data_IF_225677001548
#
_entry.id   IF_225677001548
#
_cell.length_a   1.000
_cell.length_b   1.000
_cell.length_c   1.000
_cell.angle_alpha   90.00
_cell.angle_beta   90.00
_cell.angle_gamma   90.00
#
_symmetry.space_group_name_H-M   'P 1'
#
loop_
_entity.id
_entity.type
_entity.pdbx_description
1 polymer ?
#
# COMPACT_ATOMS: atom_id res chain seq x y z
N UNK A 1 1.25 18.65 -2.48
CA UNK A 1 1.45 17.84 -0.93
C UNK A 1 0.32 18.58 -0.22
N UNK A 2 -0.30 19.41 -0.15
CA UNK A 2 -1.40 19.95 0.65
C UNK A 2 -2.76 18.94 0.97
N UNK A 3 -3.13 18.40 -0.84
CA UNK A 3 -4.37 17.95 -0.79
C UNK A 3 -4.34 16.31 -0.09
N UNK A 4 -2.81 15.54 -0.19
CA UNK A 4 -2.83 14.66 0.51
C UNK A 4 -3.17 14.44 1.62
N UNK A 5 -2.24 15.30 2.63
CA UNK A 5 -2.47 15.67 4.07
C UNK A 5 -3.77 16.58 4.30
N UNK A 6 -4.32 16.74 3.60
CA UNK A 6 -5.89 17.66 4.37
C UNK A 6 -7.09 15.85 4.07
N UNK A 7 -6.96 15.05 3.34
CA UNK A 7 -7.82 13.86 3.75
C UNK A 7 -7.72 13.29 4.52
N UNK A 8 -6.17 13.13 5.08
CA UNK A 8 -5.78 12.30 6.63
C UNK A 8 -5.67 13.36 7.62
N UNK A 9 -6.00 14.04 8.16
CA UNK A 9 -6.50 15.07 8.77
C UNK A 9 -7.88 15.11 9.41
N UNK A 10 -8.38 14.87 8.32
CA UNK A 10 -10.02 14.27 8.80
C UNK A 10 -11.20 13.54 8.90
N UNK A 11 -10.55 12.48 9.51
CA UNK A 11 -11.33 11.62 10.26
C UNK A 11 -10.60 10.71 11.71
N UNK A 12 -10.70 11.02 12.19
CA UNK A 12 -10.42 9.72 13.52
C UNK A 12 -12.08 9.37 14.01
N UNK A 13 -13.14 9.16 13.02
CA UNK A 13 -13.89 8.02 12.84
C UNK A 13 -13.85 7.11 11.77
N UNK A 14 -12.70 6.96 10.90
CA UNK A 14 -12.11 5.34 10.09
C UNK A 14 -11.42 4.70 10.81
N UNK A 15 -10.85 4.76 11.91
CA UNK A 15 -10.12 3.98 12.83
C UNK A 15 -10.82 2.54 12.93
N UNK A 16 -12.18 2.44 13.33
CA UNK A 16 -13.84 1.38 13.83
C UNK A 16 -13.17 0.49 12.31
N UNK A 17 -13.34 1.28 11.38
CA UNK A 17 -13.74 0.69 9.84
C UNK A 17 -12.50 -0.14 9.41
N UNK A 18 -11.25 0.79 9.62
CA UNK A 18 -9.81 0.50 9.28
C UNK A 18 -9.85 -1.10 10.01
N UNK A 19 -10.09 -0.90 11.45
CA UNK A 19 -9.58 -2.16 12.34
C UNK A 19 -10.58 -3.20 11.76
N UNK A 20 -11.65 -3.20 11.43
CA UNK A 20 -12.93 -4.10 10.87
C UNK A 20 -12.29 -4.75 9.94
N UNK A 21 -11.99 -3.74 8.63
CA UNK A 21 -11.25 -4.25 7.50
C UNK A 21 -9.84 -5.07 7.33
N UNK A 22 -9.14 -4.28 8.51
CA UNK A 22 -7.45 -4.61 8.73
C UNK A 22 -7.25 -6.59 9.19
N UNK A 23 -7.79 -6.77 9.73
CA UNK A 23 -7.43 -8.49 10.67
C UNK A 23 -8.71 -9.33 10.15
N UNK A 24 -8.49 -10.94 10.50
CA UNK A 24 -9.03 -11.81 10.60
C UNK A 24 -10.46 -11.18 11.87
N UNK A 25 -11.40 -11.23 11.56
CA UNK A 25 -12.42 -10.56 12.30
C UNK A 25 -13.73 -11.66 11.97
N UNK A 26 -14.57 -12.53 13.03
CA UNK A 26 -15.97 -13.19 13.45
C UNK A 26 -17.28 -12.25 13.15
N UNK A 27 -16.71 -10.88 13.13
CA UNK A 27 -18.06 -10.24 13.19
C UNK A 27 -18.08 -9.46 11.98
N UNK A 28 -17.37 -9.88 10.95
CA UNK A 28 -17.30 -9.35 9.60
C UNK A 28 -18.13 -10.11 8.54
N UNK A 29 -18.72 -11.31 8.76
CA UNK A 29 -19.26 -12.06 7.57
C UNK A 29 -20.11 -11.72 7.09
N UNK A 30 -20.42 -10.54 6.59
CA UNK A 30 -21.64 -9.83 6.05
C UNK A 30 -21.14 -8.63 5.26
N UNK A 31 -19.57 -8.42 5.63
CA UNK A 31 -18.96 -7.37 4.76
C UNK A 31 -18.29 -7.24 3.59
N UNK A 32 -18.40 -6.58 3.19
CA UNK A 32 -16.84 -6.65 1.81
C UNK A 32 -16.13 -5.61 2.10
N UNK A 33 -14.59 -5.54 2.09
CA UNK A 33 -13.87 -4.60 2.61
C UNK A 33 -12.92 -4.38 1.25
N UNK A 34 -13.19 -3.04 0.86
CA UNK A 34 -12.24 -2.42 0.03
C UNK A 34 -10.72 -2.19 0.36
N UNK A 35 -9.60 -2.72 -0.42
CA UNK A 35 -8.01 -2.09 0.16
C UNK A 35 -7.60 -1.52 -1.36
N UNK A 36 -7.00 -0.32 -1.01
CA UNK A 36 -6.19 0.51 -1.88
C UNK A 36 -5.18 -0.41 -2.34
N UNK A 37 -4.84 -0.71 -3.65
CA UNK A 37 -3.20 -1.49 -3.56
C UNK A 37 -3.76 -3.11 -3.95
N UNK A 38 -2.74 -3.64 -4.74
CA UNK A 38 -2.56 -4.97 -4.94
C UNK A 38 -2.54 -6.02 -3.52
N UNK A 39 -3.36 -7.02 -3.79
CA UNK A 39 -3.66 -8.29 -2.58
C UNK A 39 -1.99 -8.92 -2.09
N UNK A 40 -1.93 -9.03 -0.99
CA UNK A 40 0.19 -9.53 -1.08
C UNK A 40 -0.03 -10.86 -1.84
N UNK A 41 -0.94 -11.74 -1.85
CA UNK A 41 -1.02 -13.44 -2.56
C UNK A 41 -1.29 -12.59 -4.13
N UNK A 42 -1.11 -12.02 -4.26
CA UNK A 42 -1.12 -11.42 -5.92
C UNK A 42 -0.31 -10.50 -6.35
N UNK A 43 1.00 -9.92 -5.22
CA UNK A 43 2.10 -9.28 -5.67
C UNK A 43 3.24 -10.35 -5.90
N UNK A 44 3.77 -9.89 -7.33
CA UNK A 44 4.64 -10.53 -7.65
C UNK A 44 5.76 -10.93 -6.98
N UNK A 45 6.04 -9.84 -5.95
CA UNK A 45 6.99 -10.46 -4.80
C UNK A 45 6.69 -10.24 -3.35
N UNK A 46 5.43 -10.91 -3.29
CA UNK A 46 4.55 -10.77 -2.06
C UNK A 46 5.16 -11.69 -1.73
N UNK A 47 4.96 -13.22 -1.38
CA UNK A 47 5.36 -14.24 -0.96
C UNK A 47 7.21 -14.13 -0.57
N UNK A 48 7.51 -13.36 -1.24
CA UNK A 48 9.10 -13.10 -0.83
C UNK A 48 9.72 -12.46 0.38
N UNK A 49 8.71 -11.06 0.52
CA UNK A 49 8.42 -10.47 1.32
C UNK A 49 7.87 -10.84 2.46
N UNK A 50 6.30 -11.61 2.63
CA UNK A 50 5.94 -12.49 3.71
C UNK A 50 7.36 -13.20 4.63
N UNK A 51 8.32 -14.00 3.79
CA UNK A 51 8.83 -14.90 4.16
C UNK A 51 9.92 -13.80 5.32
N UNK A 52 10.56 -12.77 4.32
CA UNK A 52 10.90 -11.97 5.18
C UNK A 52 10.83 -11.18 5.98
N UNK A 53 9.85 -10.61 6.19
CA UNK A 53 8.91 -9.72 7.17
C UNK A 53 9.02 -10.83 8.32
N UNK A 54 8.07 -11.88 8.06
CA UNK A 54 8.25 -13.07 8.86
C UNK A 54 9.45 -13.31 10.04
N UNK A 55 10.43 -13.96 9.34
CA UNK A 55 11.84 -13.80 9.69
C UNK A 55 12.52 -12.74 10.68
N UNK A 56 12.08 -11.65 10.38
CA UNK A 56 12.89 -10.48 10.42
C UNK A 56 12.17 -9.98 11.96
N UNK A 57 10.35 -10.20 12.07
CA UNK A 57 9.76 -9.34 13.25
C UNK A 57 8.76 -10.64 14.33
N UNK A 58 9.28 -11.79 13.66
CA UNK A 58 8.46 -13.19 14.40
C UNK A 58 7.41 -13.21 14.01
N UNK A 59 6.15 -12.19 13.27
CA UNK A 59 4.83 -12.56 12.90
C UNK A 59 4.34 -12.27 11.83
N UNK A 60 2.99 -12.37 11.14
CA UNK A 60 2.99 -12.23 10.01
C UNK A 60 3.16 -10.78 9.32
N UNK A 61 2.84 -10.54 8.05
CA UNK A 61 2.14 -8.89 7.65
C UNK A 61 1.76 -8.29 8.35
N UNK A 62 2.08 -7.06 8.36
CA UNK A 62 1.20 -6.29 8.70
C UNK A 62 0.40 -5.68 7.65
N UNK A 63 -0.84 -5.35 7.50
CA UNK A 63 -1.51 -4.43 6.66
C UNK A 63 -1.36 -3.79 5.53
N UNK A 64 -0.25 -2.88 5.64
CA UNK A 64 0.31 -1.70 5.03
C UNK A 64 1.69 -2.01 4.70
N UNK A 65 2.38 -3.27 5.38
CA UNK A 65 3.84 -3.26 5.20
C UNK A 65 4.29 -3.16 3.88
N UNK A 66 3.92 -3.83 3.06
CA UNK A 66 4.82 -3.91 1.39
C UNK A 66 4.20 -2.37 0.80
N UNK A 67 3.39 -1.73 0.50
CA UNK A 67 3.37 -0.30 0.30
C UNK A 67 3.95 0.25 0.96
N UNK A 68 4.40 0.72 2.53
CA UNK A 68 5.30 1.56 3.00
C UNK A 68 6.76 1.18 2.38
N UNK A 69 6.86 -0.40 2.27
CA UNK A 69 8.28 -0.85 2.03
C UNK A 69 9.23 0.09 0.73
N UNK A 70 7.93 -0.09 -0.02
CA UNK A 70 8.29 0.43 -1.27
C UNK A 70 8.33 2.21 -1.75
N UNK A 71 7.12 2.18 -0.80
CA UNK A 71 7.04 4.01 -0.68
C UNK A 71 8.55 4.90 -0.03
N UNK A 72 9.18 4.28 1.16
CA UNK A 72 10.35 4.32 1.34
C UNK A 72 11.34 4.16 0.31
N UNK A 73 11.68 3.21 -0.40
CA UNK A 73 12.54 2.75 -1.68
C UNK A 73 12.23 4.09 -2.62
N UNK A 74 11.09 4.10 -2.43
CA UNK A 74 10.78 5.28 -4.10
C UNK A 74 11.39 6.67 -3.75
N UNK A 75 11.50 7.12 -2.45
CA UNK A 75 11.91 8.44 -2.20
C UNK A 75 13.47 8.16 -2.22
N UNK A 76 13.93 6.67 -2.02
CA UNK A 76 15.79 6.76 -1.81
C UNK A 76 15.99 6.82 -3.27
N UNK A 77 15.11 6.16 -4.08
CA UNK A 77 15.15 6.33 -5.51
C UNK A 77 15.69 8.03 -6.00
N UNK A 78 14.42 8.69 -6.03
CA UNK A 78 14.74 9.73 -5.94
C UNK A 78 15.51 10.68 -5.25
N UNK A 79 15.62 10.22 -4.25
CA UNK A 79 17.35 10.94 -3.87
C UNK A 79 18.59 10.76 -4.48
N UNK A 80 18.36 9.20 -4.86
CA UNK A 80 19.58 9.11 -5.53
C UNK A 80 19.89 9.39 -7.12
N UNK A 81 18.83 9.76 -7.79
CA UNK A 81 18.62 10.72 -9.10
C UNK A 81 18.87 12.62 -9.03
N UNK A 82 18.24 12.41 -7.66
CA UNK A 82 18.51 14.04 -7.21
C UNK A 82 20.12 14.62 -6.72
N UNK A 83 20.82 13.14 -6.69
CA UNK A 83 21.90 13.34 -5.89
C UNK A 83 22.28 14.48 -4.56
N UNK A 84 21.06 14.22 -3.48
CA UNK A 84 20.52 15.23 -2.75
C UNK A 84 19.75 14.34 -1.78
N UNK A 85 19.65 15.01 -0.62
CA UNK A 85 18.63 14.33 0.42
C UNK A 85 17.29 15.78 0.97
N UNK A 86 18.34 16.50 -0.09
CA UNK A 86 17.10 17.78 0.49
C UNK A 86 15.46 17.67 -0.51
N UNK A 87 14.86 18.49 0.56
CA UNK A 87 13.52 17.94 0.37
C UNK A 87 13.01 18.23 -1.33
N UNK A 88 13.16 19.84 -0.94
CA UNK A 88 12.89 20.27 -2.59
C UNK A 88 13.53 19.94 -3.78
N UNK A 89 14.71 18.78 -3.48
CA UNK A 89 15.41 18.42 -4.96
C UNK A 89 14.92 17.46 -5.15
N UNK A 90 14.69 16.23 -3.82
CA UNK A 90 13.75 15.30 -4.34
C UNK A 90 12.41 14.88 -5.26
N UNK A 91 12.13 16.09 -4.01
CA UNK A 91 10.34 16.48 -4.81
C UNK A 91 10.70 16.34 -6.07
N UNK A 92 11.45 17.58 -7.15
CA UNK A 92 11.88 17.82 -7.95
C UNK A 92 11.68 16.93 -9.30
N UNK A 93 12.41 15.43 -8.68
CA UNK A 93 12.67 14.00 -9.17
C UNK A 93 11.81 13.08 -9.15
N UNK A 94 10.16 13.56 -8.10
CA UNK A 94 9.59 12.49 -7.65
C UNK A 94 8.40 12.07 -8.77
N UNK A 95 8.31 12.82 -9.93
CA UNK A 95 7.12 12.96 -11.16
C UNK A 95 7.85 11.74 -11.73
N UNK A 96 9.21 11.53 -12.09
CA UNK A 96 10.12 10.83 -12.93
C UNK A 96 10.20 9.44 -12.37
N UNK A 97 9.18 8.74 -11.27
CA UNK A 97 9.09 7.70 -10.75
C UNK A 97 8.84 6.13 -11.27
N UNK A 98 9.95 5.35 -11.91
CA UNK A 98 9.47 4.23 -12.34
C UNK A 98 10.30 3.05 -11.39
N UNK A 99 9.49 2.70 -10.50
CA UNK A 99 10.20 2.09 -9.27
C UNK A 99 9.63 0.33 -9.66
N UNK A 100 10.84 -0.36 -9.37
CA UNK A 100 9.90 -1.78 -9.81
C UNK A 100 10.08 -2.23 -8.30
N UNK A 101 9.19 -2.61 -7.47
CA UNK A 101 9.42 -3.04 -5.78
C UNK A 101 8.42 -4.01 -5.78
N UNK A 102 7.76 -4.37 -3.71
CA UNK A 102 7.38 -5.71 -3.73
C UNK A 102 5.79 -5.75 -4.33
N UNK A 103 5.41 -4.60 -4.29
CA UNK A 103 3.98 -4.34 -4.48
C UNK A 103 3.79 -4.48 -6.79
N UNK A 104 4.68 -4.06 -6.92
CA UNK A 104 4.88 -4.29 -8.45
C UNK A 104 5.65 -2.36 -9.11
N UNK A 105 5.51 -2.13 -10.52
CA UNK A 105 5.79 -0.89 -11.00
C UNK A 105 4.90 -0.05 -10.43
N UNK A 106 5.34 1.11 -10.04
CA UNK A 106 4.65 2.33 -9.26
C UNK A 106 5.39 3.42 -10.44
N UNK A 107 4.17 4.14 -10.68
CA UNK A 107 4.84 5.31 -11.71
C UNK A 107 3.66 6.46 -11.22
N UNK A 108 3.53 7.68 -11.42
CA UNK A 108 2.87 8.51 -11.10
C UNK A 108 2.05 9.16 -13.24
N UNK A 109 1.31 9.95 -12.44
CA UNK A 109 0.63 10.63 -13.65
C UNK A 109 0.76 12.25 -13.30
N UNK A 110 0.11 12.81 -14.21
CA UNK A 110 1.12 14.37 -14.43
C UNK A 110 0.49 15.03 -13.09
N UNK A 111 -0.61 14.56 -12.09
CA UNK A 111 -1.44 14.61 -10.89
C UNK A 111 -0.20 14.08 -9.79
N UNK A 112 0.04 13.34 -10.05
CA UNK A 112 0.63 12.19 -8.83
C UNK A 112 -0.35 11.53 -8.39
N UNK A 113 -0.61 10.97 -8.93
CA UNK A 113 -1.59 9.90 -8.55
C UNK A 113 -1.18 8.23 -9.22
N UNK A 114 -1.03 7.64 -9.12
CA UNK A 114 -0.42 6.22 -9.97
C UNK A 114 -1.70 6.23 -10.76
N UNK A 115 -0.70 5.66 -11.97
CA UNK A 115 -1.01 5.01 -12.97
C UNK A 115 -1.35 3.86 -13.38
N UNK A 116 -1.30 3.33 -12.21
CA UNK A 116 -1.95 1.36 -12.11
C UNK A 116 -2.51 1.46 -10.90
N UNK A 117 -3.79 2.15 -10.69
CA UNK A 117 -4.50 1.93 -9.91
C UNK A 117 -4.98 0.71 -9.21
N UNK A 118 -4.86 0.40 -8.69
CA UNK A 118 -5.62 -1.15 -8.27
C UNK A 118 -6.41 -1.25 -6.76
N UNK A 119 -7.81 -1.48 -6.56
CA UNK A 119 -8.31 -2.18 -5.43
C UNK A 119 -8.73 -3.48 -5.15
N UNK A 120 -8.29 -4.05 -4.02
CA UNK A 120 -8.80 -5.38 -3.78
C UNK A 120 -9.63 -5.41 -3.02
N UNK A 121 -10.50 -6.29 -3.12
CA UNK A 121 -11.78 -6.63 -2.50
C UNK A 121 -11.69 -7.66 -1.86
N UNK A 122 -12.47 -8.14 -0.28
CA UNK A 122 -12.47 -8.58 0.83
C UNK A 122 -13.44 -9.15 1.30
N UNK A 123 -13.66 -10.79 1.04
CA UNK A 123 -14.75 -10.79 1.72
C UNK A 123 -14.18 -11.63 3.25
N UNK A 124 -15.23 -11.85 4.34
CA UNK A 124 -14.64 -12.54 5.69
C UNK A 124 -15.43 -14.26 5.59
N UNK A 125 -14.77 -15.10 5.18
CA UNK A 125 -15.13 -16.53 5.72
C UNK A 125 -15.09 -17.18 6.48
N UNK A 126 -15.88 -17.37 7.85
CA UNK A 126 -15.54 -17.91 9.06
C UNK A 126 -14.67 -17.03 9.69
N UNK A 127 -14.74 -15.82 9.32
CA UNK A 127 -13.78 -14.97 10.62
C UNK A 127 -12.91 -14.09 9.49
N UNK A 128 -12.38 -14.97 8.31
CA UNK A 128 -11.07 -14.95 8.12
C UNK A 128 -11.36 -14.12 6.36
N UNK A 129 -10.18 -13.17 6.32
CA UNK A 129 -10.23 -12.52 5.07
C UNK A 129 -9.88 -13.10 4.12
N UNK A 130 -9.97 -13.21 3.40
CA UNK A 130 -10.14 -13.69 1.74
C UNK A 130 -10.67 -13.16 0.76
N UNK A 131 -9.46 -13.12 -0.36
CA UNK A 131 -9.61 -12.01 -1.36
C UNK A 131 -10.87 -12.37 -2.44
N UNK A 132 -11.49 -11.51 -2.69
CA UNK A 132 -12.48 -11.38 -3.00
C UNK A 132 -12.44 -11.24 -4.92
N UNK A 133 -11.84 -10.43 -5.05
CA UNK A 133 -11.42 -9.62 -6.49
C UNK A 133 -10.61 -8.66 -6.36
N UNK A 134 -9.43 -8.42 -7.73
CA UNK A 134 -8.94 -7.32 -7.87
C UNK A 134 -9.36 -6.46 -9.13
N UNK A 135 -9.87 -5.12 -8.33
CA UNK A 135 -10.48 -4.36 -9.48
C UNK A 135 -8.88 -3.49 -9.83
N UNK A 136 -8.49 -3.55 -11.66
CA UNK A 136 -7.43 -3.07 -11.97
C UNK A 136 -8.42 -1.42 -12.84
N UNK A 137 -7.72 0.25 -12.63
CA UNK A 137 -8.10 1.45 -12.92
C UNK A 137 -7.55 1.60 -14.27
#
# INVERSE_FOLDING_TARGET
MTRLQSGLRGNLSLAPVLRYCAAPNPAAGNVVCSQAGMAVERMNGGAQFAAKYTKRFGHPIEFDAPFTYDAVYIVVDAMKRANSTDPAKVLAKASGTDYKGVTGETTFDAKGDLQHGVISLYDYKDGKKTLLDVVKM
#
